data_IF_540881357543
#
_entry.id   IF_540881357543
#
_cell.length_a   1.000
_cell.length_b   1.000
_cell.length_c   1.000
_cell.angle_alpha   90.00
_cell.angle_beta   90.00
_cell.angle_gamma   90.00
#
_symmetry.space_group_name_H-M   'P 1'
#
loop_
_entity.id
_entity.type
_entity.pdbx_description
1 polymer ?
#
# COMPACT_ATOMS: atom_id res chain seq x y z
N UNK A 1 -3.09 9.07 -0.79
CA UNK A 1 -3.13 7.00 -0.25
C UNK A 1 -3.71 8.25 1.18
N UNK A 2 -4.73 7.09 2.08
CA UNK A 2 -5.30 7.56 3.30
C UNK A 2 -4.27 6.52 3.52
N UNK A 3 -4.06 7.14 5.39
CA UNK A 3 -3.16 6.28 6.16
C UNK A 3 -3.78 4.91 6.49
N UNK A 4 -2.99 3.99 6.93
CA UNK A 4 -3.93 2.42 7.14
C UNK A 4 -4.44 3.04 8.61
N UNK A 5 -5.46 2.44 8.80
CA UNK A 5 -6.01 2.38 10.38
C UNK A 5 -5.71 1.79 11.60
N UNK A 6 -4.54 0.36 10.59
CA UNK A 6 -4.07 -0.36 11.07
C UNK A 6 -2.93 -0.67 11.34
N UNK A 7 -1.57 -0.30 11.01
CA UNK A 7 -0.31 -0.54 10.76
C UNK A 7 0.38 -2.17 11.19
N UNK A 8 -0.04 -2.37 12.58
CA UNK A 8 0.50 -3.64 12.99
C UNK A 8 -0.05 -4.82 12.12
N UNK A 9 -1.33 -4.84 12.29
CA UNK A 9 -2.34 -5.74 11.16
C UNK A 9 -1.73 -5.92 9.67
N UNK A 10 -1.17 -4.47 9.20
CA UNK A 10 -0.39 -4.51 7.62
C UNK A 10 0.61 -5.81 8.07
N UNK A 11 1.72 -5.34 8.88
CA UNK A 11 3.00 -5.92 9.43
C UNK A 11 2.84 -7.33 9.54
N UNK A 12 1.26 -7.83 10.04
CA UNK A 12 0.81 -9.04 10.03
C UNK A 12 0.67 -9.85 9.03
N UNK A 13 -0.34 -8.78 8.37
CA UNK A 13 -0.70 -9.77 7.14
C UNK A 13 0.17 -9.51 6.19
N UNK A 14 1.57 -9.42 5.61
CA UNK A 14 2.80 -9.11 5.28
C UNK A 14 4.18 -10.38 6.06
N UNK A 15 4.04 -10.75 7.34
CA UNK A 15 4.49 -11.84 7.77
C UNK A 15 4.18 -12.92 7.44
N UNK A 16 2.76 -12.96 8.05
CA UNK A 16 1.94 -14.27 6.85
C UNK A 16 2.03 -14.51 5.71
N UNK A 17 2.11 -13.76 4.70
CA UNK A 17 1.81 -13.47 3.32
C UNK A 17 3.56 -14.52 3.33
N UNK A 18 4.53 -13.63 3.56
CA UNK A 18 5.81 -14.24 3.59
C UNK A 18 6.28 -15.90 3.83
N UNK A 19 5.72 -16.01 5.27
CA UNK A 19 5.88 -17.44 5.74
C UNK A 19 4.45 -18.63 4.83
N UNK A 20 3.74 -18.13 4.39
CA UNK A 20 2.67 -18.76 3.45
C UNK A 20 3.42 -19.08 2.34
N UNK A 21 4.55 -18.20 1.79
CA UNK A 21 4.86 -18.13 0.31
C UNK A 21 6.19 -19.31 0.38
N UNK A 22 6.77 -19.51 1.68
CA UNK A 22 7.47 -20.86 1.99
C UNK A 22 6.37 -22.11 1.20
N UNK A 23 5.17 -22.05 1.36
CA UNK A 23 4.07 -23.07 1.06
C UNK A 23 4.29 -22.98 -0.13
N UNK A 24 4.04 -21.90 -0.89
CA UNK A 24 3.53 -21.10 -2.10
C UNK A 24 4.59 -22.08 -3.53
N UNK A 25 5.66 -21.31 -3.39
CA UNK A 25 6.81 -21.29 -3.83
C UNK A 25 7.90 -22.99 -3.50
N UNK A 26 8.19 -23.05 -2.51
CA UNK A 26 9.19 -24.59 -2.24
C UNK A 26 7.96 -25.66 -2.42
N UNK A 27 6.48 -25.83 -2.21
CA UNK A 27 5.90 -26.65 -2.47
C UNK A 27 5.05 -27.12 -3.91
N UNK A 28 5.59 -26.21 -4.93
CA UNK A 28 5.53 -26.04 -6.14
C UNK A 28 6.13 -27.33 -6.97
N UNK A 29 7.21 -27.38 -5.97
CA UNK A 29 8.27 -29.04 -6.88
C UNK A 29 7.34 -30.12 -6.56
N UNK A 30 5.76 -30.31 -5.90
CA UNK A 30 4.84 -31.13 -5.76
C UNK A 30 5.46 -32.35 -4.94
N UNK A 31 6.76 -32.87 -4.85
CA UNK A 31 7.39 -33.92 -4.04
C UNK A 31 8.66 -33.82 -3.91
N UNK A 32 9.46 -34.33 -2.53
CA UNK A 32 10.64 -34.41 -1.92
C UNK A 32 11.14 -36.06 -1.69
N UNK A 33 10.96 -36.73 -2.68
CA UNK A 33 10.93 -37.99 -2.75
C UNK A 33 12.96 -38.28 -3.19
N UNK A 34 13.26 -37.44 -3.43
CA UNK A 34 14.61 -37.69 -3.77
C UNK A 34 15.88 -36.30 -3.39
N UNK A 35 17.05 -36.68 -3.49
CA UNK A 35 17.80 -35.99 -3.28
C UNK A 35 17.60 -34.23 -3.76
N UNK A 36 17.32 -34.58 -5.43
CA UNK A 36 17.78 -33.47 -6.28
C UNK A 36 16.18 -32.98 -6.28
N UNK A 37 15.41 -33.50 -5.49
CA UNK A 37 13.69 -32.88 -5.09
C UNK A 37 14.24 -31.97 -3.68
N UNK A 38 14.91 -32.44 -2.88
CA UNK A 38 14.80 -32.12 -1.88
C UNK A 38 16.15 -30.42 -1.98
N UNK A 39 17.12 -30.43 -2.63
CA UNK A 39 18.43 -29.90 -2.97
C UNK A 39 17.29 -28.32 -3.88
N UNK A 40 16.34 -28.92 -4.90
CA UNK A 40 15.33 -28.21 -5.78
C UNK A 40 14.11 -26.92 -4.65
N UNK A 41 13.98 -27.75 -3.69
CA UNK A 41 12.90 -27.68 -2.47
C UNK A 41 13.71 -26.17 -1.81
N UNK A 42 15.35 -26.60 -1.33
CA UNK A 42 15.74 -25.70 -0.48
C UNK A 42 16.81 -24.56 -1.52
N UNK A 43 16.72 -24.53 -2.39
CA UNK A 43 17.48 -23.62 -3.05
C UNK A 43 16.02 -22.27 -3.70
N UNK A 44 14.68 -23.44 -3.93
CA UNK A 44 13.41 -22.30 -4.19
C UNK A 44 12.71 -21.62 -2.35
N UNK A 45 13.33 -22.29 -1.45
CA UNK A 45 13.14 -21.40 -0.24
C UNK A 45 13.90 -20.50 -0.05
N UNK A 46 15.19 -20.58 -0.34
CA UNK A 46 16.38 -19.41 -0.59
C UNK A 46 16.05 -18.10 -1.36
N UNK A 47 15.87 -18.39 -2.78
CA UNK A 47 15.70 -17.67 -3.65
C UNK A 47 14.73 -16.68 -3.42
N UNK A 48 13.25 -17.88 -3.14
CA UNK A 48 12.09 -16.47 -2.33
C UNK A 48 12.01 -15.76 -1.36
N UNK A 49 13.00 -16.21 -0.15
CA UNK A 49 13.16 -15.34 1.17
C UNK A 49 14.55 -14.33 0.76
N UNK A 50 15.34 -14.36 -0.13
CA UNK A 50 16.19 -13.61 -0.70
C UNK A 50 15.92 -12.28 -1.57
N UNK A 51 14.80 -13.07 -2.39
CA UNK A 51 14.22 -11.87 -3.17
C UNK A 51 12.94 -10.86 -2.70
N UNK A 52 12.74 -11.17 -1.61
CA UNK A 52 11.46 -10.94 -0.37
C UNK A 52 12.61 -9.76 0.15
N UNK A 53 13.51 -10.17 1.17
CA UNK A 53 14.04 -8.98 1.39
C UNK A 53 15.05 -8.44 0.97
N UNK A 54 15.83 -8.38 -0.18
CA UNK A 54 16.24 -7.53 -1.12
C UNK A 54 15.48 -6.56 -1.57
N UNK A 55 14.05 -6.72 -2.04
CA UNK A 55 13.26 -6.16 -2.40
C UNK A 55 12.59 -5.19 -1.44
N UNK A 56 12.29 -5.66 -0.38
CA UNK A 56 12.17 -5.06 1.21
C UNK A 56 13.26 -3.85 1.48
N UNK A 57 14.25 -3.94 1.98
CA UNK A 57 15.54 -3.59 1.47
C UNK A 57 15.70 -2.46 0.67
N UNK A 58 15.45 -2.76 -0.71
CA UNK A 58 15.45 -1.27 -1.77
C UNK A 58 14.33 -0.66 -1.54
N UNK A 59 12.97 -1.07 -1.61
CA UNK A 59 12.20 -0.01 -1.58
C UNK A 59 12.24 0.62 -0.05
N UNK A 60 12.66 0.34 0.99
CA UNK A 60 12.91 1.11 2.15
C UNK A 60 14.10 2.37 1.86
N UNK A 61 14.76 1.84 0.77
CA UNK A 61 16.16 3.37 0.78
C UNK A 61 15.28 4.02 -0.66
N UNK A 62 14.54 3.67 -1.67
CA UNK A 62 14.12 4.23 -2.47
C UNK A 62 12.92 4.94 -1.53
N UNK A 63 11.79 4.89 -0.79
CA UNK A 63 10.98 5.36 0.11
C UNK A 63 12.14 6.47 0.54
N UNK A 64 12.76 6.27 1.46
CA UNK A 64 13.60 7.07 2.40
C UNK A 64 14.16 7.84 1.48
N UNK A 65 15.03 7.49 0.45
CA UNK A 65 15.63 8.84 -0.32
C UNK A 65 14.75 9.96 -0.97
N UNK A 66 13.18 9.46 -1.33
CA UNK A 66 12.39 10.33 -2.11
C UNK A 66 11.52 11.26 -0.72
N UNK A 67 11.24 10.63 0.52
CA UNK A 67 10.38 11.37 1.45
C UNK A 67 11.12 11.69 2.72
N UNK A 68 12.05 11.47 2.69
CA UNK A 68 13.19 11.87 3.78
C UNK A 68 12.55 10.81 5.19
N UNK A 69 11.54 10.21 5.07
CA UNK A 69 11.01 9.43 5.84
C UNK A 69 11.67 7.81 5.83
N UNK A 70 11.38 7.01 7.07
CA UNK A 70 11.31 5.11 6.53
C UNK A 70 9.75 5.24 6.65
N UNK A 71 9.56 4.40 5.81
CA UNK A 71 7.55 4.03 5.48
C UNK A 71 7.69 2.87 5.31
N UNK A 72 7.00 2.35 6.46
CA UNK A 72 6.43 0.66 7.09
C UNK A 72 5.71 0.00 5.72
N UNK A 73 4.81 1.10 5.00
CA UNK A 73 3.73 0.36 4.15
C UNK A 73 4.31 0.05 2.76
N UNK A 74 5.16 1.00 2.11
CA UNK A 74 5.91 0.84 0.95
C UNK A 74 7.02 -0.06 1.29
N UNK A 75 7.90 -0.50 2.26
CA UNK A 75 9.06 -1.32 2.63
C UNK A 75 7.93 -2.95 2.41
N UNK A 76 6.55 -2.83 3.43
CA UNK A 76 6.18 -4.25 3.46
C UNK A 76 5.47 -4.42 2.06
N UNK A 77 4.88 -3.59 1.08
CA UNK A 77 4.47 -3.49 -0.49
C UNK A 77 5.95 -3.99 -0.64
N UNK A 78 7.19 -3.33 -1.01
CA UNK A 78 8.19 -4.08 -1.50
C UNK A 78 8.80 -5.34 -0.84
N UNK A 79 8.34 -5.99 -0.18
CA UNK A 79 8.66 -7.36 0.06
C UNK A 79 7.61 -8.12 -0.59
N UNK A 80 6.51 -7.67 -0.64
CA UNK A 80 5.60 -8.64 -1.35
C UNK A 80 5.84 -8.82 -3.00
N UNK A 81 6.22 -7.58 -3.43
CA UNK A 81 6.79 -7.54 -4.70
C UNK A 81 8.16 -8.43 -5.06
N UNK A 82 8.80 -8.38 -4.17
CA UNK A 82 9.91 -9.25 -4.38
C UNK A 82 9.48 -10.56 -4.56
N UNK A 83 8.60 -11.68 -3.44
CA UNK A 83 8.04 -12.38 -3.35
C UNK A 83 7.31 -12.72 -4.59
N UNK A 84 6.45 -11.71 -5.27
CA UNK A 84 5.98 -12.07 -6.64
C UNK A 84 6.82 -12.33 -7.56
N UNK A 85 7.66 -11.26 -7.80
CA UNK A 85 8.84 -11.39 -8.80
C UNK A 85 9.72 -12.76 -9.03
N UNK A 86 10.46 -13.32 -7.15
CA UNK A 86 10.54 -14.33 -7.66
C UNK A 86 9.94 -15.94 -7.95
N UNK A 87 8.25 -15.77 -7.82
CA UNK A 87 7.79 -16.72 -7.76
C UNK A 87 7.91 -17.67 -9.29
N UNK A 88 7.76 -16.89 -10.37
CA UNK A 88 8.02 -17.57 -11.50
C UNK A 88 9.50 -18.25 -11.66
N UNK A 89 10.26 -17.86 -11.25
CA UNK A 89 12.13 -18.61 -10.95
C UNK A 89 12.57 -19.28 -9.93
N UNK A 90 11.52 -19.25 -9.03
CA UNK A 90 12.39 -19.53 -8.07
C UNK A 90 13.14 -20.67 -8.10
N UNK A 91 13.07 -21.46 -8.30
CA UNK A 91 13.69 -23.33 -8.61
C UNK A 91 14.39 -23.27 -9.68
N UNK A 92 14.95 -22.68 -10.70
CA UNK A 92 14.96 -22.17 -11.70
C UNK A 92 16.46 -21.39 -11.58
N UNK A 93 16.49 -20.10 -10.61
CA UNK A 93 17.56 -19.57 -10.92
C UNK A 93 18.37 -19.73 -9.85
N UNK A 94 19.85 -18.83 -10.19
CA UNK A 94 20.80 -18.83 -8.70
C UNK A 94 20.56 -18.15 -7.73
N UNK A 95 20.66 -18.57 -6.08
CA UNK A 95 20.63 -17.62 -5.02
C UNK A 95 21.05 -16.18 -4.96
N UNK A 96 21.72 -15.72 -6.04
CA UNK A 96 22.23 -14.79 -6.07
C UNK A 96 21.76 -13.72 -7.02
N UNK A 97 21.16 -14.62 -7.54
CA UNK A 97 20.03 -13.74 -9.00
C UNK A 97 18.93 -13.53 -8.16
N UNK A 98 18.65 -14.21 -7.23
CA UNK A 98 17.14 -13.91 -6.72
C UNK A 98 17.36 -12.34 -5.96
N UNK A 99 18.53 -11.96 -5.45
CA UNK A 99 18.98 -10.72 -4.73
C UNK A 99 18.27 -9.63 -6.00
N UNK A 100 19.07 -9.61 -6.94
CA UNK A 100 18.85 -9.03 -8.69
C UNK A 100 17.61 -8.62 -8.79
N UNK A 101 16.57 -9.85 -8.85
CA UNK A 101 15.06 -9.74 -9.14
C UNK A 101 14.71 -9.18 -8.10
N UNK A 102 15.01 -8.79 -6.55
CA UNK A 102 14.43 -8.31 -5.42
C UNK A 102 14.28 -7.06 -5.62
N UNK A 103 16.10 -6.31 -5.80
CA UNK A 103 16.24 -5.24 -6.42
C UNK A 103 15.71 -4.11 -7.05
N UNK A 104 15.25 -5.15 -8.36
CA UNK A 104 14.79 -4.64 -9.53
C UNK A 104 12.79 -4.62 -9.26
N UNK A 105 12.45 -5.88 -8.33
CA UNK A 105 10.92 -5.84 -8.04
C UNK A 105 11.02 -4.27 -7.15
N UNK A 106 11.69 -4.03 -6.51
CA UNK A 106 10.94 -2.70 -5.71
C UNK A 106 10.69 -1.66 -6.36
N UNK A 107 11.40 -1.23 -7.02
CA UNK A 107 11.25 0.16 -8.44
C UNK A 107 9.95 -0.22 -8.99
N UNK A 108 10.02 -1.81 -9.27
CA UNK A 108 8.45 -2.14 -10.08
C UNK A 108 6.64 -1.37 -9.08
N UNK A 109 7.39 -2.12 -7.86
CA UNK A 109 6.17 -1.49 -6.67
C UNK A 109 5.64 -0.32 -6.61
N UNK A 110 7.09 0.54 -6.30
CA UNK A 110 7.18 1.77 -5.71
C UNK A 110 6.49 2.88 -6.81
N UNK A 111 7.35 2.47 -7.99
CA UNK A 111 6.72 3.64 -9.05
C UNK A 111 5.67 3.13 -9.55
N UNK A 112 5.43 2.06 -9.60
CA UNK A 112 4.36 1.78 -10.46
C UNK A 112 2.89 2.35 -9.95
N UNK A 113 2.53 2.37 -8.43
CA UNK A 113 1.86 2.76 -7.49
C UNK A 113 1.95 4.41 -7.99
N UNK A 114 3.03 4.94 -7.84
CA UNK A 114 3.18 6.30 -8.43
C UNK A 114 2.64 6.84 -9.97
N UNK A 115 2.67 5.63 -10.71
CA UNK A 115 1.88 6.10 -11.86
C UNK A 115 0.66 5.91 -11.86
N UNK A 116 0.02 5.15 -11.22
CA UNK A 116 -1.42 4.57 -10.86
C UNK A 116 -1.77 6.09 -10.58
N UNK A 117 -1.31 6.35 -9.38
CA UNK A 117 -1.87 8.14 -8.59
C UNK A 117 -1.61 8.86 -9.43
N UNK A 118 -0.40 8.95 -10.15
CA UNK A 118 -0.52 9.99 -11.22
C UNK A 118 -1.84 9.96 -12.77
N UNK A 119 -1.85 8.86 -12.82
CA UNK A 119 -3.37 8.91 -13.62
C UNK A 119 -4.74 8.83 -13.22
N UNK A 120 -4.51 9.29 -11.62
CA UNK A 120 -5.84 9.30 -10.97
C UNK A 120 -6.10 7.87 -10.85
N UNK A 121 -6.07 6.70 -11.17
CA UNK A 121 -6.46 5.20 -10.79
C UNK A 121 -6.18 5.15 -9.26
N UNK A 122 -7.66 4.59 -8.82
CA UNK A 122 -7.54 4.03 -7.48
C UNK A 122 -7.44 2.84 -7.52
N UNK A 123 -5.72 2.09 -7.22
CA UNK A 123 -6.07 0.61 -6.52
C UNK A 123 -5.42 0.60 -5.43
N UNK A 124 -6.70 0.18 -4.42
CA UNK A 124 -6.37 0.38 -2.67
C UNK A 124 -5.92 -0.90 -2.21
N UNK A 125 -6.02 -2.05 -2.89
CA UNK A 125 -4.88 -3.15 -2.36
C UNK A 125 -3.34 -2.81 -2.82
N UNK A 126 -3.32 -1.94 -3.97
CA UNK A 126 -1.69 -1.81 -5.12
C UNK A 126 -1.35 -2.89 -5.66
N UNK A 127 -2.72 -3.58 -5.90
CA UNK A 127 -2.46 -5.07 -6.60
C UNK A 127 -1.76 -5.15 -7.86
N UNK A 128 -2.46 -4.12 -8.30
CA UNK A 128 -1.38 -3.80 -9.96
C UNK A 128 0.24 -3.92 -9.71
N UNK A 129 0.89 -2.91 -9.44
CA UNK A 129 2.21 -2.43 -8.92
C UNK A 129 2.47 -3.95 -8.68
N UNK A 130 2.14 -4.21 -7.47
CA UNK A 130 2.47 -5.37 -6.81
C UNK A 130 2.79 -7.07 -7.65
N UNK A 131 1.20 -7.27 -7.94
CA UNK A 131 1.22 -8.37 -8.91
C UNK A 131 1.24 -7.92 -10.16
N UNK A 132 1.41 -7.44 -10.85
CA UNK A 132 0.99 -7.23 -12.37
C UNK A 132 2.42 -7.05 -12.99
N UNK A 133 3.24 -5.80 -12.13
CA UNK A 133 4.19 -5.24 -12.76
C UNK A 133 5.65 -6.03 -12.32
N UNK A 134 5.65 -6.63 -10.88
CA UNK A 134 6.76 -6.84 -10.13
C UNK A 134 6.06 -8.68 -10.77
N UNK A 135 5.30 -9.24 -11.07
CA UNK A 135 4.98 -10.17 -11.94
C UNK A 135 5.59 -10.08 -13.45
N UNK A 136 5.15 -9.38 -13.93
CA UNK A 136 6.00 -9.76 -15.64
C UNK A 136 7.21 -8.98 -15.43
N UNK A 137 7.74 -8.35 -14.45
CA UNK A 137 9.52 -8.60 -14.42
C UNK A 137 9.56 -9.88 -13.83
N UNK A 138 9.40 -10.22 -13.01
CA UNK A 138 9.74 -11.73 -12.66
C UNK A 138 9.50 -12.55 -13.84
N UNK A 139 8.84 -13.33 -14.45
CA UNK A 139 8.45 -13.54 -15.41
C UNK A 139 9.72 -13.13 -16.55
N UNK A 140 9.66 -12.13 -17.09
CA UNK A 140 10.99 -11.92 -17.69
C UNK A 140 12.40 -12.44 -17.35
N UNK A 141 12.35 -12.21 -15.88
CA UNK A 141 13.83 -12.33 -15.29
C UNK A 141 14.26 -14.22 -15.77
N UNK A 142 13.32 -14.88 -15.62
CA UNK A 142 13.33 -16.58 -15.92
C UNK A 142 14.20 -16.09 -16.98
N UNK A 143 13.45 -15.66 -18.22
CA UNK A 143 13.97 -15.45 -19.35
C UNK A 143 15.74 -15.20 -19.36
N UNK A 144 15.92 -14.23 -18.73
CA UNK A 144 17.17 -13.72 -18.30
C UNK A 144 18.61 -14.41 -18.23
N UNK A 145 17.66 -15.04 -16.53
CA UNK A 145 18.60 -15.75 -15.69
C UNK A 145 18.34 -17.50 -15.40
N UNK A 146 17.59 -17.71 -16.34
CA UNK A 146 17.37 -19.26 -15.88
C UNK A 146 18.30 -20.08 -16.01
N UNK A 147 18.71 -21.55 -14.91
CA UNK A 147 20.20 -22.08 -15.66
C UNK A 147 19.61 -23.49 -16.57
N UNK A 148 20.54 -23.88 -16.95
CA UNK A 148 20.23 -24.89 -18.21
C UNK A 148 19.93 -26.30 -16.72
N UNK A 149 20.83 -26.38 -16.03
CA UNK A 149 20.98 -27.43 -14.98
C UNK A 149 19.75 -27.56 -14.45
N UNK A 150 19.30 -26.23 -13.71
CA UNK A 150 18.50 -26.20 -13.02
C UNK A 150 16.74 -26.28 -13.92
N UNK A 151 16.85 -25.83 -15.26
CA UNK A 151 15.68 -26.51 -15.93
C UNK A 151 15.56 -27.55 -16.44
N UNK A 152 16.45 -28.41 -16.73
CA UNK A 152 16.70 -29.56 -17.10
C UNK A 152 15.89 -30.79 -15.70
N UNK A 153 16.32 -30.01 -14.83
CA UNK A 153 16.14 -31.04 -12.74
C UNK A 153 14.85 -30.53 -12.81
N UNK A 154 14.51 -29.60 -12.68
CA UNK A 154 12.40 -28.89 -12.43
C UNK A 154 12.01 -29.44 -13.29
N UNK A 155 12.12 -29.35 -14.63
CA UNK A 155 11.02 -29.47 -15.87
C UNK A 155 10.94 -30.96 -16.84
N UNK A 156 12.19 -31.75 -16.66
CA UNK A 156 12.44 -33.00 -17.30
C UNK A 156 12.64 -32.55 -18.42
N UNK A 157 13.36 -31.66 -19.02
CA UNK A 157 13.65 -30.85 -20.49
C UNK A 157 15.14 -31.55 -20.63
N UNK A 158 15.53 -31.91 -22.09
CA UNK A 158 16.68 -32.14 -22.64
C UNK A 158 17.07 -31.03 -22.78
N UNK A 159 18.44 -30.95 -22.38
CA UNK A 159 19.60 -29.90 -22.88
C UNK A 159 19.46 -29.14 -24.02
N UNK A 160 19.12 -28.12 -23.82
CA UNK A 160 19.15 -26.89 -25.31
C UNK A 160 19.00 -25.64 -25.01
N UNK A 161 19.61 -24.91 -25.69
CA UNK A 161 19.67 -23.41 -25.77
C UNK A 161 18.58 -22.80 -25.67
N UNK A 162 17.45 -23.31 -26.03
CA UNK A 162 15.96 -22.92 -26.32
C UNK A 162 15.60 -22.59 -24.38
N UNK A 163 16.26 -23.21 -23.54
CA UNK A 163 15.09 -23.20 -22.06
C UNK A 163 16.82 -22.50 -21.32
N UNK A 164 17.57 -21.73 -22.01
CA UNK A 164 18.53 -20.78 -21.35
C UNK A 164 18.14 -20.02 -20.81
N UNK A 165 18.53 -19.27 -19.89
CA UNK A 165 18.85 -17.85 -19.65
C UNK A 165 19.46 -17.39 -20.59
N UNK A 166 19.33 -15.96 -21.47
CA UNK A 166 20.07 -14.99 -22.31
C UNK A 166 21.58 -15.27 -21.79
N UNK A 167 21.36 -14.54 -20.47
CA UNK A 167 22.65 -14.61 -19.87
C UNK A 167 23.76 -15.40 -19.39
N UNK A 168 22.97 -17.13 -19.77
CA UNK A 168 23.67 -18.18 -19.31
C UNK A 168 23.86 -18.74 -21.10
N UNK A 169 23.78 -17.92 -21.74
CA UNK A 169 24.47 -18.62 -23.56
C UNK A 169 22.96 -19.25 -24.28
N UNK A 170 21.98 -18.74 -23.54
CA UNK A 170 20.87 -19.24 -24.04
C UNK A 170 20.67 -17.92 -26.17
N UNK A 171 19.72 -18.56 -26.38
CA UNK A 171 19.59 -18.03 -27.89
C UNK A 171 18.24 -17.15 -27.65
N UNK A 172 18.09 -17.42 -27.04
CA UNK A 172 16.57 -15.96 -26.83
C UNK A 172 15.48 -16.25 -26.55
N UNK A 173 15.22 -17.93 -27.27
CA UNK A 173 14.08 -18.19 -27.21
C UNK A 173 13.08 -18.59 -25.92
N UNK A 174 13.60 -18.55 -24.67
CA UNK A 174 12.83 -18.73 -23.54
C UNK A 174 12.39 -17.26 -22.84
N UNK A 175 13.46 -15.79 -23.65
CA UNK A 175 12.85 -14.09 -23.18
C UNK A 175 11.51 -14.61 -23.92
N UNK A 176 12.01 -14.77 -25.44
CA UNK A 176 10.60 -14.43 -26.36
C UNK A 176 9.65 -15.56 -25.88
N UNK A 177 9.62 -16.54 -25.22
CA UNK A 177 8.33 -17.39 -24.80
C UNK A 177 8.48 -16.60 -23.29
N UNK A 178 8.71 -16.33 -22.77
CA UNK A 178 8.48 -15.59 -21.58
C UNK A 178 7.72 -14.27 -21.72
N UNK A 179 8.00 -13.76 -22.67
CA UNK A 179 7.50 -12.25 -23.08
C UNK A 179 6.16 -12.51 -23.43
N UNK A 180 5.91 -13.85 -24.93
CA UNK A 180 4.61 -13.71 -25.49
C UNK A 180 3.68 -14.25 -24.15
N UNK A 181 4.04 -15.29 -23.14
CA UNK A 181 3.39 -15.42 -21.99
C UNK A 181 2.88 -14.32 -21.23
N UNK A 182 3.79 -13.49 -21.42
CA UNK A 182 2.95 -12.31 -20.50
C UNK A 182 1.69 -11.46 -21.34
N UNK A 183 2.34 -11.05 -22.28
CA UNK A 183 0.99 -10.59 -23.41
C UNK A 183 -0.22 -11.48 -23.69
N UNK A 184 0.07 -12.89 -23.56
CA UNK A 184 -0.98 -13.69 -23.60
C UNK A 184 -1.75 -13.37 -22.38
N UNK A 185 -1.15 -13.75 -21.47
CA UNK A 185 -1.65 -13.51 -19.85
C UNK A 185 -2.72 -12.15 -19.93
N UNK A 186 -1.98 -10.95 -20.29
CA UNK A 186 -2.17 -9.69 -20.08
C UNK A 186 -3.73 -9.83 -21.02
N UNK A 187 -3.33 -9.94 -22.12
CA UNK A 187 -4.70 -9.97 -23.02
C UNK A 187 -6.06 -10.52 -22.87
N UNK A 188 -5.68 -12.05 -22.53
CA UNK A 188 -6.75 -12.70 -21.83
C UNK A 188 -7.20 -12.47 -20.51
N UNK A 189 -6.67 -11.71 -19.43
CA UNK A 189 -6.93 -11.20 -18.21
C UNK A 189 -7.69 -9.79 -18.64
N UNK A 190 -7.52 -9.28 -19.16
CA UNK A 190 -8.22 -7.87 -19.75
C UNK A 190 -9.86 -8.04 -20.44
N UNK A 191 -9.45 -9.15 -21.66
CA UNK A 191 -10.37 -9.49 -22.05
C UNK A 191 -12.34 -10.12 -21.10
N UNK A 192 -11.45 -10.90 -20.12
CA UNK A 192 -11.98 -11.40 -19.24
C UNK A 192 -12.47 -10.81 -18.45
N UNK A 193 -11.52 -10.34 -17.57
CA UNK A 193 -12.15 -9.42 -16.95
C UNK A 193 -13.02 -8.19 -16.95
N UNK A 194 -12.31 -7.12 -17.76
CA UNK A 194 -13.21 -5.79 -18.84
C UNK A 194 -14.99 -6.55 -19.44
N UNK A 195 -14.92 -8.03 -19.46
CA UNK A 195 -16.17 -8.68 -20.06
C UNK A 195 -16.98 -8.45 -18.74
N UNK A 196 -16.47 -9.26 -17.89
CA UNK A 196 -16.85 -9.36 -16.70
C UNK A 196 -17.64 -8.43 -15.44
N UNK A 197 -16.55 -7.46 -15.39
CA UNK A 197 -16.92 -5.73 -14.55
C UNK A 197 -17.98 -4.98 -15.23
N UNK A 198 -17.84 -5.25 -16.86
CA UNK A 198 -18.21 -4.37 -17.73
C UNK A 198 -19.96 -4.95 -17.21
N UNK A 199 -20.15 -6.06 -17.74
CA UNK A 199 -21.84 -7.03 -17.09
C UNK A 199 -21.90 -6.69 -15.44
N UNK A 200 -21.43 -6.84 -14.67
CA UNK A 200 -21.61 -6.22 -13.45
C UNK A 200 -22.16 -4.49 -13.76
N UNK A 201 -21.16 -4.04 -14.47
CA UNK A 201 -21.73 -2.49 -14.05
C UNK A 201 -22.85 -2.51 -14.92
N UNK A 202 -23.25 -3.10 -15.87
CA UNK A 202 -24.79 -2.79 -16.19
C UNK A 202 -25.41 -3.46 -15.51
N UNK A 203 -25.76 -4.31 -15.08
CA UNK A 203 -26.76 -5.08 -13.71
C UNK A 203 -26.81 -4.39 -12.41
N UNK A 204 -25.79 -3.30 -12.65
CA UNK A 204 -25.76 -2.64 -11.30
C UNK A 204 -25.56 -3.03 -9.87
N UNK A 205 -24.53 -3.79 -10.62
CA UNK A 205 -23.94 -5.10 -9.51
C UNK A 205 -22.99 -4.01 -8.45
N UNK A 206 -21.97 -3.56 -9.42
CA UNK A 206 -20.34 -3.48 -9.41
C UNK A 206 -19.76 -2.42 -7.81
N UNK A 207 -21.42 -1.85 -7.73
CA UNK A 207 -20.37 -0.74 -6.95
C UNK A 207 -21.60 -0.47 -5.70
N UNK A 208 -21.29 -0.37 -4.47
CA UNK A 208 -22.39 -0.08 -3.70
C UNK A 208 -23.28 1.63 -4.03
N UNK A 209 -24.58 1.31 -3.04
CA UNK A 209 -24.48 3.14 -3.10
C UNK A 209 -23.91 3.85 -2.57
N UNK A 210 -23.79 5.37 -3.23
CA UNK A 210 -23.00 6.25 -2.43
C UNK A 210 -23.48 6.60 -0.57
N UNK A 211 -24.44 6.74 -0.27
CA UNK A 211 -25.05 6.80 1.09
C UNK A 211 -24.24 5.54 2.25
N UNK A 212 -24.45 4.45 1.13
CA UNK A 212 -23.61 3.16 1.77
C UNK A 212 -21.96 3.22 1.88
N UNK A 213 -21.36 3.73 0.54
CA UNK A 213 -20.00 3.68 0.56
C UNK A 213 -19.32 5.16 1.65
N UNK A 214 -20.12 6.17 2.26
CA UNK A 214 -20.36 7.38 3.03
C UNK A 214 -20.20 6.63 4.43
N UNK A 215 -21.43 5.80 4.87
CA UNK A 215 -21.59 5.26 5.79
C UNK A 215 -19.78 4.10 6.37
N UNK A 216 -20.07 3.44 5.02
CA UNK A 216 -18.59 2.40 5.34
C UNK A 216 -19.51 1.04 5.69
N UNK A 217 -18.35 0.25 4.58
CA UNK A 217 -18.88 -1.39 4.52
C UNK A 217 -19.24 -1.81 5.87
N UNK A 218 -18.70 -1.66 6.70
CA UNK A 218 -18.79 -2.54 7.72
C UNK A 218 -20.46 -2.24 8.11
N UNK A 219 -20.74 -0.47 8.59
CA UNK A 219 -21.57 -0.48 9.14
C UNK A 219 -22.91 -0.68 8.08
N UNK A 220 -23.10 -0.76 6.53
CA UNK A 220 -23.85 -1.04 5.41
C UNK A 220 -23.93 -2.29 5.82
N UNK A 221 -22.90 -3.20 5.54
CA UNK A 221 -23.60 -4.28 5.21
C UNK A 221 -23.18 -5.12 6.86
N UNK A 222 -22.47 -4.87 7.41
CA UNK A 222 -22.78 -6.15 9.15
C UNK A 222 -23.20 -5.27 9.97
N UNK A 223 -23.31 -4.06 10.09
CA UNK A 223 -24.46 -3.37 11.01
C UNK A 223 -23.09 -3.25 12.18
N UNK A 224 -22.10 -3.55 11.81
CA UNK A 224 -21.16 -3.16 13.38
C UNK A 224 -20.03 -1.58 12.41
N UNK A 225 -19.48 -0.71 13.24
CA UNK A 225 -18.29 -0.06 13.26
C UNK A 225 -17.18 -0.96 13.73
N UNK A 226 -16.06 -1.05 12.54
CA UNK A 226 -14.62 -1.74 12.48
C UNK A 226 -14.33 -1.26 13.90
N UNK A 227 -14.32 0.08 14.06
CA UNK A 227 -13.43 0.66 15.04
C UNK A 227 -14.61 1.56 16.36
N UNK A 228 -14.58 0.74 17.26
CA UNK A 228 -15.26 1.25 18.53
C UNK A 228 -14.36 2.67 18.49
N UNK A 229 -15.07 4.09 18.00
CA UNK A 229 -14.18 5.47 18.30
C UNK A 229 -14.18 5.25 20.08
N UNK A 230 -13.72 5.61 20.88
CA UNK A 230 -13.70 5.55 22.10
C UNK A 230 -14.09 7.45 22.21
N UNK A 231 -15.40 8.13 22.52
CA UNK A 231 -15.50 9.00 22.58
C UNK A 231 -14.17 9.50 23.55
N UNK A 232 -13.71 10.14 22.90
CA UNK A 232 -12.22 11.29 22.92
C UNK A 232 -12.83 12.77 22.93
N UNK A 233 -13.10 13.06 24.01
CA UNK A 233 -13.42 14.93 24.04
C UNK A 233 -14.55 15.40 23.03
N UNK A 234 -15.39 14.70 22.85
CA UNK A 234 -16.63 15.40 22.41
C UNK A 234 -17.38 16.71 23.03
N UNK A 235 -17.34 16.39 24.17
CA UNK A 235 -17.84 16.76 25.28
C UNK A 235 -17.30 18.58 26.28
N UNK A 236 -15.88 18.60 25.20
CA UNK A 236 -15.33 19.77 26.39
C UNK A 236 -15.43 20.69 25.45
N UNK A 237 -16.00 20.70 24.15
CA UNK A 237 -15.64 21.96 23.14
C UNK A 237 -17.17 22.69 23.08
N UNK A 238 -18.14 22.64 23.76
CA UNK A 238 -18.62 23.52 24.11
C UNK A 238 -19.15 23.93 25.92
N UNK A 239 -17.94 23.84 26.16
CA UNK A 239 -18.63 24.80 27.51
C UNK A 239 -17.23 25.53 27.46
N UNK A 240 -16.88 27.17 27.28
CA UNK A 240 -15.36 27.22 27.36
C UNK A 240 -15.41 28.87 26.71
N UNK A 241 -17.03 29.70 26.59
CA UNK A 241 -16.78 30.76 26.21
C UNK A 241 -17.69 31.76 26.84
N UNK A 242 -16.92 32.40 28.26
CA UNK A 242 -17.57 33.28 29.48
C UNK A 242 -15.95 33.85 29.76
N UNK A 243 -15.19 34.70 29.72
CA UNK A 243 -13.99 35.65 30.29
C UNK A 243 -13.90 35.67 30.95
N UNK A 244 -12.66 35.18 31.08
CA UNK A 244 -11.80 36.09 32.05
C UNK A 244 -10.20 36.27 32.41
N UNK A 245 -9.58 37.04 33.03
CA UNK A 245 -8.39 37.45 33.14
C UNK A 245 -7.29 36.52 33.90
N UNK A 246 -6.02 36.23 33.91
CA UNK A 246 -5.11 36.28 34.96
C UNK A 246 -4.50 34.82 35.80
N UNK A 247 -3.58 33.81 35.02
CA UNK A 247 -2.26 34.19 35.74
C UNK A 247 -1.84 32.70 35.13
N UNK A 248 -0.47 32.70 35.08
CA UNK A 248 0.56 31.71 34.84
C UNK A 248 0.91 30.63 35.86
N UNK A 249 1.13 29.46 35.04
CA UNK A 249 1.24 27.96 35.64
C UNK A 249 1.73 27.31 34.47
N UNK A 250 3.46 27.27 34.36
CA UNK A 250 4.37 26.81 34.13
C UNK A 250 4.10 25.19 34.92
N UNK A 251 3.76 24.39 34.01
CA UNK A 251 4.29 22.99 34.12
C UNK A 251 4.95 22.08 33.26
N UNK A 252 6.47 21.88 33.54
CA UNK A 252 7.23 21.75 32.21
C UNK A 252 7.25 20.43 31.66
N UNK A 253 7.75 19.97 30.52
CA UNK A 253 8.29 18.77 29.72
C UNK A 253 8.27 16.89 29.00
N UNK A 254 8.43 16.78 28.37
CA UNK A 254 9.19 16.90 26.94
C UNK A 254 8.18 16.33 25.60
N UNK A 255 8.35 16.59 24.75
CA UNK A 255 8.62 15.49 23.45
C UNK A 255 7.70 15.39 23.01
N UNK A 256 7.03 16.02 22.02
CA UNK A 256 7.09 15.51 20.21
C UNK A 256 6.65 16.96 19.71
N UNK A 257 7.05 17.57 19.13
CA UNK A 257 7.05 18.72 18.16
C UNK A 257 6.60 18.47 16.79
N UNK A 258 5.39 18.26 16.72
CA UNK A 258 4.83 18.21 15.11
C UNK A 258 5.04 19.51 14.54
N UNK A 259 6.04 19.66 13.63
CA UNK A 259 5.95 21.01 13.14
C UNK A 259 4.89 21.39 12.00
N UNK A 260 3.83 22.30 12.56
CA UNK A 260 2.85 22.58 11.71
C UNK A 260 3.47 23.62 9.90
N UNK A 261 2.74 22.40 8.75
CA UNK A 261 3.11 23.57 7.77
C UNK A 261 2.41 24.84 7.70
N UNK A 262 3.10 25.64 7.27
CA UNK A 262 3.24 27.22 6.86
C UNK A 262 3.95 28.38 7.05
N UNK A 263 5.27 28.17 6.61
CA UNK A 263 5.82 29.60 5.79
C UNK A 263 6.90 29.81 5.29
N UNK A 264 7.34 29.64 3.78
CA UNK A 264 7.25 30.84 3.08
C UNK A 264 8.79 30.51 2.19
N UNK A 265 8.98 31.27 0.93
CA UNK A 265 8.52 32.12 0.15
C UNK A 265 8.88 31.57 -1.16
N UNK A 266 8.13 32.32 -2.06
CA UNK A 266 8.64 31.91 -4.26
C UNK A 266 9.77 32.53 -4.13
N UNK A 267 10.45 31.68 -4.93
CA UNK A 267 11.51 31.89 -5.92
C UNK A 267 10.76 31.57 -7.47
N UNK A 268 10.07 32.67 -8.14
CA UNK A 268 9.13 32.61 -9.19
C UNK A 268 10.40 33.08 -10.07
N UNK A 269 10.63 32.30 -11.39
CA UNK A 269 11.26 32.49 -12.45
C UNK A 269 10.08 32.43 -14.34
N UNK A 270 9.64 33.70 -14.10
CA UNK A 270 9.77 33.94 -15.55
C UNK A 270 8.94 33.60 -16.82
N UNK A 271 8.09 33.27 -16.65
CA UNK A 271 7.17 33.40 -18.40
C UNK A 271 6.28 34.56 -18.43
N UNK A 272 6.70 35.49 -19.17
CA UNK A 272 5.48 36.97 -19.72
C UNK A 272 4.34 35.97 -20.45
N UNK A 273 3.47 36.20 -20.59
CA UNK A 273 2.53 36.33 -21.82
C UNK A 273 1.59 37.06 -21.73
N UNK A 274 1.04 38.00 -22.10
CA UNK A 274 0.09 39.34 -21.63
C UNK A 274 -1.40 39.00 -21.97
N UNK A 275 -2.17 39.54 -21.37
CA UNK A 275 -3.57 40.13 -21.61
C UNK A 275 -4.76 39.93 -20.79
N UNK A 276 -5.65 41.31 -20.59
CA UNK A 276 -6.60 41.20 -20.61
C UNK A 276 -7.47 41.27 -18.88
N UNK A 277 -8.31 41.86 -18.09
CA UNK A 277 -8.57 43.76 -18.72
C UNK A 277 -9.23 43.90 -17.17
N UNK A 278 -9.36 44.86 -17.02
CA UNK A 278 -10.01 45.88 -15.87
C UNK A 278 -11.93 46.16 -16.04
N UNK A 279 -12.78 45.63 -15.48
CA UNK A 279 -13.86 46.47 -14.93
C UNK A 279 -14.51 45.20 -13.50
N UNK A 280 -14.31 45.98 -12.46
CA UNK A 280 -15.29 46.07 -11.49
C UNK A 280 -15.22 46.21 -10.59
N UNK A 281 -15.29 47.89 -9.67
CA UNK A 281 -16.09 48.57 -8.63
C UNK A 281 -15.37 48.25 -7.20
N UNK A 282 -15.12 49.38 -7.11
CA UNK A 282 -14.70 49.65 -5.74
C UNK A 282 -16.34 50.42 -5.33
N UNK A 283 -16.90 50.88 -4.05
CA UNK A 283 -17.56 51.41 -3.33
C UNK A 283 -18.77 50.33 -2.54
N UNK A 284 -18.75 49.85 -1.57
CA UNK A 284 -19.26 51.10 -0.88
C UNK A 284 -18.78 50.80 0.77
N UNK A 285 -18.51 51.41 1.65
CA UNK A 285 -18.74 50.93 3.21
C UNK A 285 -20.06 51.75 3.67
N UNK A 286 -20.42 51.01 4.62
CA UNK A 286 -21.90 51.34 5.67
C UNK A 286 -22.47 50.81 6.63
N UNK A 287 -21.62 50.81 8.01
CA UNK A 287 -22.68 50.10 9.25
C UNK A 287 -23.75 51.57 9.20
N UNK A 288 -24.46 51.42 10.19
CA UNK A 288 -24.65 50.88 11.79
C UNK A 288 -26.19 50.40 12.33
N UNK A 289 -25.68 50.02 13.64
CA UNK A 289 -27.27 50.37 14.64
C UNK A 289 -28.14 49.06 14.75
N UNK A 290 -28.31 48.72 16.67
CA UNK A 290 -29.57 48.09 16.31
C UNK A 290 -29.19 47.28 17.73
N UNK A 291 -30.00 47.91 19.52
CA UNK A 291 -29.63 47.15 20.57
C UNK A 291 -31.05 46.22 20.69
N UNK A 292 -30.41 45.16 21.69
CA UNK A 292 -31.14 45.36 22.68
C UNK A 292 -31.09 43.78 23.85
N UNK A 293 -30.51 43.80 24.63
CA UNK A 293 -31.10 42.77 25.98
C UNK A 293 -32.34 42.89 26.70
N UNK A 294 -33.03 42.33 27.72
CA UNK A 294 -32.35 41.13 28.85
C UNK A 294 -33.28 39.60 28.87
N UNK A 295 -32.80 38.92 30.01
CA UNK A 295 -32.99 38.48 30.77
C UNK A 295 -33.13 36.41 31.10
N UNK A 296 -32.45 36.40 32.37
CA UNK A 296 -32.59 35.27 32.80
C UNK A 296 -33.52 35.06 34.07
N UNK A 297 -34.00 34.19 34.29
CA UNK A 297 -33.10 33.47 35.52
C UNK A 297 -33.55 31.68 35.72
N UNK A 298 -32.65 31.04 36.56
CA UNK A 298 -33.37 29.88 37.54
C UNK A 298 -33.26 29.07 36.26
N UNK A 299 -32.27 27.73 37.14
CA UNK A 299 -32.48 27.42 38.62
C UNK A 299 -31.74 26.07 38.63
N UNK A 300 -30.75 25.86 39.39
CA UNK A 300 -29.59 24.42 40.38
C UNK A 300 -30.72 23.83 40.34
N UNK A 301 -29.80 22.03 40.07
CA UNK A 301 -29.63 20.86 41.24
C UNK A 301 -28.35 20.08 40.85
N UNK A 302 -28.00 19.92 41.78
CA UNK A 302 -26.61 19.32 42.16
C UNK A 302 -26.97 17.93 42.30
N UNK A 303 -26.65 16.79 41.86
CA UNK A 303 -26.08 15.34 42.62
C UNK A 303 -24.95 14.81 42.11
N UNK A 304 -24.12 14.80 43.39
CA UNK A 304 -22.77 13.86 43.64
C UNK A 304 -23.79 12.28 43.40
N UNK A 305 -22.73 11.47 43.51
CA UNK A 305 -21.32 10.84 43.27
C UNK A 305 -21.69 9.17 43.72
N UNK A 306 -20.88 8.31 43.44
CA UNK A 306 -20.37 6.82 43.93
C UNK A 306 -22.08 6.18 43.92
N UNK A 307 -21.61 4.91 43.38
CA UNK A 307 -21.33 3.56 43.69
C UNK A 307 -21.11 1.93 42.52
N UNK A 308 -20.24 1.43 43.61
CA UNK A 308 -19.94 -0.19 42.65
C UNK A 308 -18.93 -0.48 41.62
N UNK A 309 -18.47 -0.80 41.73
CA UNK A 309 -16.82 -2.13 42.64
C UNK A 309 -17.33 -2.91 41.26
N UNK A 310 -16.33 -3.78 40.87
CA UNK A 310 -15.62 -4.98 41.00
C UNK A 310 -16.75 -6.34 39.98
N UNK A 311 -15.70 -6.74 38.88
CA UNK A 311 -15.94 -8.38 39.39
C UNK A 311 -14.97 -8.48 38.05
N UNK A 312 -13.84 -9.60 38.46
CA UNK A 312 -13.20 -11.03 37.69
C UNK A 312 -12.66 -10.92 36.54
N UNK A 313 -11.07 -10.46 36.32
CA UNK A 313 -10.37 -11.78 36.22
C UNK A 313 -10.35 -13.13 35.77
N UNK A 314 -10.55 -13.23 34.14
CA UNK A 314 -9.99 -14.94 33.64
C UNK A 314 -9.56 -14.92 32.32
N UNK A 315 -8.75 -15.88 32.21
CA UNK A 315 -8.01 -16.08 30.72
C UNK A 315 -6.71 -14.61 30.38
#
# INVERSE_FOLDING_TARGET
>A
RTATDNPPLYLLGTFLLWVGWYSFNPISNLAIDTYSDAETVARTATTTTLSAASSGCMALIIIYWRTRTWDMLTTCTGILGGLVAITAGCSVVEPWAAIICGVVAAPCVVYGDMLLDYFKIDDPACAFSLHALSGIWGVLFVGLLAREDYMIKVYDKPPSKDIIGLFYGGNGKLLLAQFTAVVVTIAWTCGMMYGFFWLLNKLGMLRVGLAEEAAGLDQAAMGESAMVSKPTDAKVMQRGATTSHSTIGLVTNPSYRVGSINQMPLLQQVIHEDGFNFDKLANMNGSPTGARTPSNPGSRKEYDASTLASTSKLA
#
